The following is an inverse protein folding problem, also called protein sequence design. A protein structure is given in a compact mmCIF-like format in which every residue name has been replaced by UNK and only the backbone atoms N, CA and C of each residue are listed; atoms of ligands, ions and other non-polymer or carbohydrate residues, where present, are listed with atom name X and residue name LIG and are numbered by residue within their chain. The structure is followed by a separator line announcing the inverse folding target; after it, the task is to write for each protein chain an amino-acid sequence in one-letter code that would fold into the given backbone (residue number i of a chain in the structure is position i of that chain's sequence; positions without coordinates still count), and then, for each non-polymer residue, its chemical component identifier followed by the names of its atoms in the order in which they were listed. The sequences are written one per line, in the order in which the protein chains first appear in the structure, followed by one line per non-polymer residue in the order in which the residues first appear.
data_IF_685219908286
#
_entry.id   IF_685219908286
#
_cell.length_a   1.000
_cell.length_b   1.000
_cell.length_c   1.000
_cell.angle_alpha   90.00
_cell.angle_beta   90.00
_cell.angle_gamma   90.00
#
_symmetry.space_group_name_H-M   'P 1'
#
loop_
_entity.id
_entity.type
_entity.pdbx_description
1 polymer ?
#
# COMPACT_ATOMS: atom_id res chain seq x y z
N UNK A 1 4.20 -10.98 -1.88
CA UNK A 1 3.58 -10.47 -2.84
C UNK A 1 3.15 -11.39 -4.08
N UNK A 2 4.08 -11.89 -4.52
CA UNK A 2 3.98 -12.45 -6.36
C UNK A 2 2.89 -13.40 -6.11
N UNK A 3 2.74 -14.40 -5.67
CA UNK A 3 1.72 -15.42 -5.01
C UNK A 3 -0.01 -14.72 -4.85
N UNK A 4 0.34 -13.67 -3.76
CA UNK A 4 -1.41 -12.75 -4.02
C UNK A 4 -1.29 -12.46 -4.61
N UNK A 5 -1.07 -12.02 -5.69
CA UNK A 5 -0.93 -11.28 -6.73
C UNK A 5 -1.76 -12.28 -7.94
N UNK A 6 -1.90 -13.62 -7.93
CA UNK A 6 -2.10 -14.64 -8.66
C UNK A 6 -3.52 -15.32 -7.68
N UNK A 7 -3.42 -15.44 -6.16
CA UNK A 7 -4.34 -16.40 -5.74
C UNK A 7 -5.11 -16.15 -4.41
N UNK A 8 -5.16 -14.70 -4.34
CA UNK A 8 -5.99 -13.98 -3.31
C UNK A 8 -6.86 -12.81 -4.06
N UNK A 9 -8.02 -12.79 -3.05
CA UNK A 9 -8.91 -11.38 -3.05
C UNK A 9 -8.47 -10.10 -2.90
N UNK A 10 -7.26 -10.12 -1.83
CA UNK A 10 -6.82 -8.59 -1.64
C UNK A 10 -5.67 -8.57 -1.01
N UNK A 11 -4.65 -7.64 -1.47
CA UNK A 11 -3.31 -7.97 -0.83
C UNK A 11 -2.99 -7.09 0.13
N UNK A 12 -1.83 -7.37 1.06
CA UNK A 12 -1.74 -6.37 2.50
C UNK A 12 -0.18 -6.14 2.64
N UNK A 13 0.02 -5.36 2.49
CA UNK A 13 1.99 -5.04 2.69
C UNK A 13 2.25 -4.25 3.69
N UNK A 14 2.36 -4.92 4.44
CA UNK A 14 2.94 -4.34 5.80
C UNK A 14 4.68 -3.43 5.76
N UNK A 15 4.50 -2.48 5.45
CA UNK A 15 5.47 -1.17 5.20
C UNK A 15 6.36 -1.13 3.64
N UNK A 16 5.86 -0.41 3.16
CA UNK A 16 6.99 -0.57 2.04
C UNK A 16 7.63 1.53 2.13
N UNK A 17 9.38 0.58 2.53
CA UNK A 17 9.44 1.69 3.30
C UNK A 17 11.71 1.24 3.23
N UNK A 18 12.26 1.28 3.96
CA UNK A 18 13.70 1.00 3.67
C UNK A 18 14.15 -0.01 3.16
N UNK A 19 13.53 -0.98 3.01
CA UNK A 19 13.95 -2.29 2.15
C UNK A 19 13.69 -2.29 0.48
N UNK A 20 13.34 -1.23 0.03
CA UNK A 20 13.87 -1.34 -1.46
C UNK A 20 15.25 -0.95 -2.20
N UNK A 21 16.30 0.02 -0.63
CA UNK A 21 17.47 -0.21 -1.27
C UNK A 21 17.93 -1.30 -1.13
N UNK A 22 17.88 -2.08 -0.56
CA UNK A 22 18.15 -3.34 0.00
C UNK A 22 17.46 -4.58 -1.17
N UNK A 23 16.68 -4.41 -1.52
CA UNK A 23 16.08 -5.60 -2.61
C UNK A 23 15.00 -4.91 -3.94
N UNK A 24 16.25 -4.28 -4.80
CA UNK A 24 15.46 -3.99 -6.29
C UNK A 24 14.42 -4.88 -6.35
N UNK A 25 14.18 -6.20 -6.29
CA UNK A 25 13.10 -7.13 -6.63
C UNK A 25 12.07 -6.83 -5.85
N UNK A 26 12.01 -6.76 -4.49
CA UNK A 26 11.19 -6.31 -3.68
C UNK A 26 10.18 -4.82 -4.50
N UNK A 27 10.79 -4.17 -4.76
CA UNK A 27 10.02 -2.62 -5.57
C UNK A 27 9.50 -3.22 -6.85
N UNK A 28 9.95 -3.62 -7.45
CA UNK A 28 9.36 -4.30 -9.17
C UNK A 28 8.22 -5.12 -8.48
N UNK A 29 8.11 -6.01 -7.20
CA UNK A 29 7.27 -6.80 -7.18
C UNK A 29 5.87 -6.01 -6.05
N UNK A 30 6.11 -5.00 -5.86
CA UNK A 30 5.42 -4.01 -5.45
C UNK A 30 4.81 -3.10 -6.53
N UNK A 31 5.21 -2.91 -7.20
CA UNK A 31 4.85 -2.12 -8.32
C UNK A 31 4.47 -3.01 -9.09
N UNK A 32 4.21 -3.68 -9.31
CA UNK A 32 3.54 -5.51 -10.27
C UNK A 32 2.20 -5.69 -9.42
N UNK A 33 2.24 -5.40 -7.77
CA UNK A 33 0.80 -5.53 -7.08
C UNK A 33 -0.18 -4.32 -7.20
N UNK A 34 0.76 -3.23 -7.10
CA UNK A 34 -0.16 -1.76 -7.78
C UNK A 34 -1.11 -1.60 -8.95
N UNK A 35 -0.25 -2.55 -10.46
CA UNK A 35 -1.12 -2.92 -11.49
C UNK A 35 -1.72 -3.63 -11.51
N UNK A 36 -2.02 -4.31 -10.34
CA UNK A 36 -3.62 -4.90 -10.49
C UNK A 36 -4.43 -5.23 -10.02
N UNK A 37 -5.40 -5.44 -10.82
CA UNK A 37 -7.04 -4.89 -10.09
C UNK A 37 -7.60 -5.48 -9.19
N UNK A 38 -6.59 -6.21 -8.42
CA UNK A 38 -6.87 -6.86 -6.76
C UNK A 38 -7.01 -5.35 -5.82
N UNK A 39 -8.16 -5.30 -4.96
CA UNK A 39 -7.72 -4.51 -3.45
C UNK A 39 -5.98 -4.57 -2.67
N UNK A 40 -5.58 -3.20 -2.80
CA UNK A 40 -4.66 -3.21 -2.18
C UNK A 40 -4.19 -2.95 -0.97
N UNK A 41 -3.91 -2.98 0.75
CA UNK A 41 -3.88 -1.84 1.34
C UNK A 41 -2.29 -1.93 1.37
N UNK A 42 -1.20 -1.11 1.95
CA UNK A 42 -0.42 -0.97 1.92
C UNK A 42 -0.13 0.17 3.14
N UNK A 43 1.22 0.14 3.93
CA UNK A 43 1.75 0.71 5.12
C UNK A 43 2.84 1.25 4.47
N UNK A 44 2.98 3.01 5.12
CA UNK A 44 4.11 3.55 3.84
C UNK A 44 5.04 4.78 4.71
N UNK A 45 6.22 4.16 4.45
CA UNK A 45 7.24 5.37 5.70
C UNK A 45 7.00 6.35 5.86
N UNK A 46 6.07 7.52 6.65
CA UNK A 46 5.97 8.56 6.47
C UNK A 46 6.70 9.68 5.90
N UNK A 47 8.03 9.70 6.22
CA UNK A 47 9.10 10.51 6.31
C UNK A 47 9.96 10.08 4.84
N UNK A 48 9.64 8.72 4.22
CA UNK A 48 11.09 8.52 3.39
C UNK A 48 10.69 9.08 1.94
N UNK A 49 12.09 9.18 1.15
CA UNK A 49 12.32 10.14 -0.11
C UNK A 49 12.16 9.43 -1.02
N UNK A 50 12.10 7.84 -1.09
CA UNK A 50 12.62 6.86 -1.83
C UNK A 50 11.19 7.55 -3.05
N UNK A 51 11.75 7.15 -4.00
CA UNK A 51 10.89 7.36 -5.53
C UNK A 51 9.69 6.57 -5.79
N UNK A 52 9.83 4.98 -4.76
CA UNK A 52 9.06 4.92 -5.31
C UNK A 52 7.95 4.84 -4.03
N UNK A 53 7.87 5.32 -2.89
CA UNK A 53 6.98 5.92 -2.39
C UNK A 53 6.55 7.36 -2.79
N UNK A 54 7.16 7.90 -3.48
CA UNK A 54 6.53 9.27 -3.88
C UNK A 54 5.80 9.23 -5.34
N UNK A 55 6.15 7.30 -5.73
CA UNK A 55 5.54 8.12 -6.90
C UNK A 55 4.12 7.05 -6.56
N UNK A 56 4.16 6.04 -5.54
CA UNK A 56 2.59 5.47 -4.91
C UNK A 56 1.41 6.77 -4.10
N UNK A 57 2.23 7.96 -3.65
CA UNK A 57 1.61 9.01 -3.12
C UNK A 57 1.40 9.87 -4.16
N UNK A 58 1.65 9.33 -5.14
CA UNK A 58 0.84 10.62 -6.44
C UNK A 58 -0.03 9.74 -7.33
N UNK A 59 -0.29 8.45 -7.14
CA UNK A 59 -1.44 8.09 -8.08
C UNK A 59 -2.41 8.26 -7.77
N UNK A 60 -3.65 8.70 -8.74
CA UNK A 60 -4.26 8.90 -8.81
C UNK A 60 -5.53 8.10 -7.99
N UNK A 61 -5.37 6.48 -8.58
CA UNK A 61 -6.23 5.58 -8.48
C UNK A 61 -5.88 4.81 -6.75
N UNK A 62 -5.33 5.58 -5.93
CA UNK A 62 -4.92 5.11 -4.36
C UNK A 62 -5.09 6.43 -3.53
N UNK A 63 -5.95 5.87 -2.49
CA UNK A 63 -6.25 6.73 -1.31
C UNK A 63 -5.00 6.53 -0.01
N UNK A 64 -4.74 7.87 0.20
CA UNK A 64 -3.89 7.92 1.25
C UNK A 64 -4.38 8.40 2.85
N UNK A 65 -4.01 7.72 3.51
CA UNK A 65 -4.84 7.56 4.93
C UNK A 65 -3.85 7.96 5.88
N UNK A 66 -3.57 9.64 6.29
CA UNK A 66 -2.47 9.36 7.43
C UNK A 66 -2.93 9.45 8.48
N UNK A 67 -2.56 8.62 9.28
CA UNK A 67 -2.75 8.08 10.82
C UNK A 67 -1.98 9.16 11.54
N UNK A 68 -3.00 9.30 12.80
CA UNK A 68 -2.87 10.54 13.76
C UNK A 68 -3.78 9.60 14.90
N UNK A 69 -2.94 10.48 16.43
CA UNK A 69 -3.19 9.73 17.29
C UNK A 69 -5.42 9.80 17.89
N UNK A 70 -5.56 11.03 16.82
CA UNK A 70 -7.13 11.00 16.81
C UNK A 70 -7.53 10.56 16.17
N UNK A 71 -7.21 9.84 15.07
CA UNK A 71 -8.27 8.59 14.28
C UNK A 71 -7.66 7.44 14.11
N UNK A 72 -6.36 6.88 15.14
CA UNK A 72 -5.76 5.47 14.78
C UNK A 72 -7.36 4.70 14.92
N UNK A 73 -8.44 4.83 15.94
CA UNK A 73 -8.95 3.69 16.34
C UNK A 73 -10.50 3.66 15.49
N UNK A 74 -10.25 4.58 14.88
CA UNK A 74 -11.37 4.32 13.79
C UNK A 74 -11.27 4.29 12.28
N UNK A 75 -10.04 4.53 11.81
CA UNK A 75 -9.37 4.17 10.68
C UNK A 75 -9.67 2.94 9.99
N UNK A 76 -9.69 1.73 11.15
CA UNK A 76 -10.22 0.58 10.49
C UNK A 76 -11.66 0.29 9.84
N UNK A 77 -12.46 0.86 10.62
CA UNK A 77 -13.86 1.06 10.03
C UNK A 77 -13.53 1.75 8.79
N UNK A 78 -12.98 2.85 9.04
CA UNK A 78 -13.14 3.35 7.27
C UNK A 78 -12.46 2.70 6.51
N UNK A 79 -11.53 1.99 6.48
CA UNK A 79 -10.73 0.88 5.32
C UNK A 79 -11.25 -0.11 5.01
N UNK A 80 -11.89 -0.39 5.78
CA UNK A 80 -13.19 -1.88 5.67
C UNK A 80 -14.42 -0.97 4.67
N UNK A 81 -14.86 -0.02 4.76
CA UNK A 81 -15.95 0.46 3.76
C UNK A 81 -14.98 0.50 2.18
N UNK A 82 -13.79 1.44 2.19
CA UNK A 82 -13.12 1.76 1.22
C UNK A 82 -13.00 0.21 0.12
N UNK A 83 -12.94 -0.84 1.14
CA UNK A 83 -12.25 -2.06 0.60
C UNK A 83 -13.88 -2.90 0.32
N UNK A 84 -14.90 -2.35 0.71
CA UNK A 84 -16.22 -2.89 0.36
C UNK A 84 -16.66 -2.13 -1.22
N UNK A 85 -15.56 -1.08 -1.08
CA UNK A 85 -16.25 -0.49 -2.22
C UNK A 85 -17.64 0.73 -2.18
N UNK A 86 -17.65 0.59 -0.97
CA UNK A 86 -18.51 1.53 -0.31
C UNK A 86 -18.44 2.93 0.11
#
# INVERSE_FOLDING_TARGET
IERAIEETDVIVIDEVGKMEVEAPSFSDTVKRALESDKPIMLTLHKKSRNPLLQDIRRRDDVRILEVTGLNKDFLPYKILRLLEGV
#
